data_IF_559019868286
#
_entry.id   IF_559019868286
#
_cell.length_a   1.000
_cell.length_b   1.000
_cell.length_c   1.000
_cell.angle_alpha   90.00
_cell.angle_beta   90.00
_cell.angle_gamma   90.00
#
_symmetry.space_group_name_H-M   'P 1'
#
loop_
_entity.id
_entity.type
_entity.pdbx_description
1 polymer ?
#
# COMPACT_ATOMS: atom_id res chain seq x y z
N UNK A 1 12.15 -6.30 0.50
CA UNK A 1 10.92 -6.26 0.16
C UNK A 1 10.48 -5.16 -0.11
N UNK A 2 10.70 -3.88 -0.02
CA UNK A 2 10.81 -2.25 0.03
C UNK A 2 11.36 -1.93 -2.02
N UNK A 3 12.57 -2.78 -2.07
CA UNK A 3 12.90 -2.09 -3.77
C UNK A 3 11.47 -2.83 -4.54
N UNK A 4 11.17 -4.28 -4.27
CA UNK A 4 9.89 -4.67 -5.09
C UNK A 4 8.56 -4.09 -5.13
N UNK A 5 8.55 -3.12 -3.76
CA UNK A 5 7.68 -2.81 -2.97
C UNK A 5 7.04 -1.19 -3.87
N UNK A 6 8.41 -0.97 -4.14
CA UNK A 6 8.53 0.51 -4.21
C UNK A 6 7.38 0.41 -6.09
N UNK A 7 7.77 -0.24 -6.53
CA UNK A 7 6.43 -0.26 -8.04
C UNK A 7 5.26 0.10 -7.38
N UNK A 8 4.82 -0.36 -6.60
CA UNK A 8 3.02 0.16 -5.73
C UNK A 8 3.19 1.73 -5.74
N UNK A 9 4.54 1.90 -5.02
CA UNK A 9 4.73 3.75 -4.40
C UNK A 9 4.97 4.55 -5.57
N UNK A 10 5.66 4.15 -6.93
CA UNK A 10 6.06 4.72 -7.67
C UNK A 10 4.57 5.61 -8.63
N UNK A 11 3.55 5.37 -8.19
CA UNK A 11 2.11 6.13 -8.34
C UNK A 11 2.39 7.84 -8.17
N UNK A 12 2.27 8.49 -9.33
CA UNK A 12 2.46 10.32 -8.99
C UNK A 12 0.77 10.72 -8.58
N UNK A 13 0.30 9.65 -8.27
CA UNK A 13 -1.62 9.84 -7.97
C UNK A 13 -2.24 8.33 -7.69
N UNK A 14 -3.16 8.08 -6.39
CA UNK A 14 -3.62 6.91 -6.23
C UNK A 14 -4.75 6.92 -6.72
N UNK A 15 -4.83 5.62 -7.29
CA UNK A 15 -6.36 5.29 -7.86
C UNK A 15 -6.55 3.79 -7.27
N UNK A 16 -7.51 3.02 -7.64
CA UNK A 16 -8.42 2.07 -7.12
C UNK A 16 -7.02 0.87 -7.86
N UNK A 17 -6.22 1.09 -8.98
CA UNK A 17 -5.74 -0.05 -9.67
C UNK A 17 -4.14 0.21 -9.07
N UNK A 18 -3.59 0.94 -8.46
CA UNK A 18 -2.53 1.15 -7.23
C UNK A 18 -2.45 0.01 -6.70
N UNK A 19 -3.37 -0.45 -6.08
CA UNK A 19 -4.18 -1.68 -5.24
C UNK A 19 -4.18 -3.00 -6.01
N UNK A 20 -3.37 -3.09 -6.82
CA UNK A 20 -2.83 -4.58 -7.70
C UNK A 20 -1.30 -3.85 -8.56
N UNK A 21 -1.24 -3.15 -8.37
CA UNK A 21 0.27 -2.30 -8.58
C UNK A 21 1.62 -3.00 -7.96
N UNK A 22 1.52 -4.40 -7.99
CA UNK A 22 2.84 -5.50 -7.33
C UNK A 22 3.86 -5.70 -8.59
N UNK A 23 5.19 -5.93 -8.18
CA UNK A 23 5.86 -6.32 -8.80
C UNK A 23 5.95 -8.25 -8.83
N UNK A 24 6.13 -8.80 -10.03
CA UNK A 24 5.41 -10.26 -10.39
C UNK A 24 6.41 -11.39 -9.03
N UNK A 25 8.05 -10.55 -8.95
CA UNK A 25 8.86 -11.31 -7.54
C UNK A 25 7.92 -11.06 -6.04
N UNK A 26 7.23 -9.68 -6.02
CA UNK A 26 6.43 -9.70 -4.77
C UNK A 26 5.39 -10.64 -4.30
N UNK A 27 4.75 -10.99 -5.96
CA UNK A 27 3.76 -11.34 -5.81
C UNK A 27 4.06 -13.30 -5.59
N UNK A 28 4.93 -13.48 -6.19
CA UNK A 28 5.48 -15.22 -6.42
C UNK A 28 6.17 -15.21 -4.87
N UNK A 29 6.71 -14.13 -3.73
CA UNK A 29 7.33 -14.36 -2.54
C UNK A 29 5.96 -14.84 -1.98
N UNK A 30 5.27 -13.63 -1.62
CA UNK A 30 3.97 -13.78 -1.20
C UNK A 30 3.15 -14.99 -1.21
N UNK A 31 2.78 -15.37 -2.93
CA UNK A 31 2.26 -16.35 -2.75
C UNK A 31 2.89 -18.27 -2.25
N UNK A 32 4.25 -17.51 -2.14
CA UNK A 32 4.72 -19.07 -1.73
C UNK A 32 4.51 -18.76 -0.35
N UNK A 33 4.67 -17.70 0.24
CA UNK A 33 4.64 -17.76 1.81
C UNK A 33 3.37 -18.52 2.32
N UNK A 34 1.87 -17.43 1.45
CA UNK A 34 0.40 -17.92 2.11
C UNK A 34 0.74 -19.84 1.50
N UNK A 35 0.79 -20.04 0.24
CA UNK A 35 0.84 -21.73 0.22
C UNK A 35 1.69 -22.88 1.05
N UNK A 36 2.53 -22.42 1.36
CA UNK A 36 3.52 -23.05 2.52
C UNK A 36 2.47 -22.72 3.87
N UNK A 37 1.97 -22.01 4.10
CA UNK A 37 1.30 -21.54 5.27
C UNK A 37 0.08 -22.59 5.63
N UNK A 38 -0.73 -22.54 4.11
CA UNK A 38 -1.45 -23.28 3.80
C UNK A 38 -1.72 -24.74 4.12
N UNK A 39 -0.33 -25.34 3.38
CA UNK A 39 -0.31 -26.28 3.54
C UNK A 39 0.31 -27.18 5.09
N UNK A 40 0.74 -26.23 5.50
CA UNK A 40 1.91 -26.92 7.07
C UNK A 40 0.47 -26.52 8.39
N UNK A 41 -0.81 -25.85 7.86
CA UNK A 41 -1.95 -26.00 8.71
C UNK A 41 -3.13 -26.55 8.54
N UNK A 42 -3.08 -27.30 6.84
CA UNK A 42 -4.07 -27.42 6.69
C UNK A 42 -5.33 -26.95 6.10
N UNK A 43 -5.05 -25.35 5.45
CA UNK A 43 -6.16 -24.31 6.22
C UNK A 43 -7.27 -24.68 4.86
N UNK A 44 -8.50 -25.03 5.10
CA UNK A 44 -9.74 -25.22 4.18
C UNK A 44 -9.77 -24.11 3.16
N UNK A 45 -9.99 -24.74 1.70
CA UNK A 45 -9.87 -23.96 0.50
C UNK A 45 -10.69 -23.06 0.46
N UNK A 46 -12.28 -22.81 1.44
CA UNK A 46 -13.13 -22.38 1.48
C UNK A 46 -12.55 -20.79 2.56
N UNK A 47 -11.45 -21.28 3.57
CA UNK A 47 -11.08 -20.04 4.30
C UNK A 47 -10.33 -19.37 3.37
N UNK A 48 -9.08 -20.30 2.73
CA UNK A 48 -8.51 -19.82 1.66
C UNK A 48 -9.21 -18.52 0.93
N UNK A 49 -10.24 -19.06 0.12
CA UNK A 49 -11.19 -18.08 -0.54
C UNK A 49 -11.64 -16.90 0.17
N UNK A 50 -12.50 -16.52 1.18
CA UNK A 50 -12.26 -15.23 2.10
C UNK A 50 -11.61 -14.95 2.35
N UNK A 51 -10.54 -15.41 2.69
CA UNK A 51 -9.18 -14.82 3.04
C UNK A 51 -8.97 -13.72 1.69
N UNK A 52 -8.82 -14.16 0.61
CA UNK A 52 -8.25 -13.93 -1.18
C UNK A 52 -9.22 -12.74 -1.11
N UNK A 53 -10.34 -13.17 -0.95
CA UNK A 53 -11.44 -12.14 -1.28
C UNK A 53 -11.52 -10.93 -0.39
N UNK A 54 -11.38 -11.18 0.74
CA UNK A 54 -11.08 -9.95 1.83
C UNK A 54 -10.00 -9.13 1.08
N UNK A 55 -8.84 -9.60 1.29
CA UNK A 55 -7.39 -9.11 1.03
C UNK A 55 -7.50 -8.41 -0.35
N UNK A 56 -8.14 -8.45 -1.31
CA UNK A 56 -8.36 -7.78 -2.73
C UNK A 56 -9.34 -6.56 -2.13
N UNK A 57 -10.76 -7.13 -1.91
CA UNK A 57 -11.82 -5.71 -1.39
C UNK A 57 -11.15 -4.95 -0.60
N UNK A 58 -9.96 -5.02 0.48
CA UNK A 58 -9.17 -3.94 1.57
C UNK A 58 -7.97 -3.84 0.30
N UNK A 59 -7.51 -4.12 -0.88
CA UNK A 59 -6.44 -3.71 -1.31
C UNK A 59 -7.24 -2.42 -2.08
N UNK A 60 -8.38 -2.82 -2.90
CA UNK A 60 -8.58 -2.26 -3.25
C UNK A 60 -9.60 -0.77 -3.08
N UNK A 61 -10.28 -1.26 -1.84
CA UNK A 61 -10.56 -0.19 -0.99
C UNK A 61 -9.52 1.13 -0.09
N UNK A 62 -8.48 0.74 0.04
CA UNK A 62 -7.64 1.66 1.14
C UNK A 62 -6.69 2.27 -0.40
N UNK A 63 -7.60 1.95 -1.52
CA UNK A 63 -6.69 2.74 -2.70
C UNK A 63 -7.46 3.70 -3.54
N UNK A 64 -9.23 3.46 -2.83
CA UNK A 64 -10.24 3.86 -3.38
C UNK A 64 -10.33 5.48 -3.78
N UNK A 65 -9.98 6.20 -4.78
CA UNK A 65 -10.15 7.77 -5.18
C UNK A 65 -11.30 8.28 -4.65
N UNK A 66 -11.92 8.06 -3.14
CA UNK A 66 -13.23 8.03 -2.86
C UNK A 66 -12.94 9.07 -1.45
N UNK A 67 -13.18 10.20 -1.30
CA UNK A 67 -13.13 11.19 0.08
C UNK A 67 -14.51 10.63 1.19
N UNK A 68 -14.35 10.00 2.31
CA UNK A 68 -15.13 10.42 3.22
C UNK A 68 -15.67 11.07 4.13
N UNK A 69 -16.26 11.81 4.37
CA UNK A 69 -17.14 13.00 5.07
C UNK A 69 -15.85 12.22 6.55
N UNK A 70 -15.10 13.21 7.32
CA UNK A 70 -14.23 12.87 8.20
C UNK A 70 -14.79 12.74 9.66
N UNK A 71 -16.36 12.77 9.93
CA UNK A 71 -16.80 11.91 10.88
C UNK A 71 -16.67 10.87 10.84
N UNK A 72 -17.43 10.03 9.13
CA UNK A 72 -17.18 8.72 9.20
C UNK A 72 -16.17 8.20 8.87
N UNK A 73 -15.11 8.38 8.17
CA UNK A 73 -13.60 8.12 8.36
C UNK A 73 -12.97 7.71 9.86
N UNK A 74 -13.26 8.87 10.67
CA UNK A 74 -12.87 8.89 11.68
C UNK A 74 -13.30 7.62 12.93
N UNK A 75 -14.53 7.37 12.51
CA UNK A 75 -14.96 5.92 12.94
C UNK A 75 -14.48 4.56 12.01
N UNK A 76 -14.16 4.62 11.18
CA UNK A 76 -14.00 3.51 10.02
C UNK A 76 -12.73 3.05 10.25
N UNK A 77 -11.42 3.92 10.55
CA UNK A 77 -10.38 3.92 10.18
C UNK A 77 -9.86 3.47 11.69
N UNK A 78 -11.15 3.04 12.66
CA UNK A 78 -10.82 2.26 13.70
C UNK A 78 -10.62 0.60 13.89
N UNK A 79 -11.48 0.22 12.64
CA UNK A 79 -11.92 -0.97 12.44
C UNK A 79 -10.94 -1.46 11.19
N UNK A 80 -10.72 -0.57 9.70
CA UNK A 80 -10.39 -1.09 8.97
C UNK A 80 -9.34 0.20 8.37
N UNK A 81 -8.52 -0.24 7.60
CA UNK A 81 -7.59 0.96 6.58
C UNK A 81 -8.34 1.82 6.05
N UNK A 82 -8.75 3.10 5.88
CA UNK A 82 -9.43 3.91 5.12
C UNK A 82 -8.50 4.45 3.77
N UNK A 83 -9.20 4.77 2.79
CA UNK A 83 -8.19 5.85 1.64
C UNK A 83 -7.38 6.56 2.70
N UNK A 84 -7.70 7.55 3.26
CA UNK A 84 -7.27 8.49 3.64
C UNK A 84 -5.98 8.34 4.31
N UNK A 85 -6.24 7.18 5.30
CA UNK A 85 -5.56 6.79 6.28
C UNK A 85 -4.20 6.01 5.42
N UNK A 86 -4.63 4.91 4.46
CA UNK A 86 -3.29 4.36 3.60
C UNK A 86 -2.81 5.71 2.56
N UNK A 87 -3.52 6.40 2.21
CA UNK A 87 -2.73 7.78 1.43
C UNK A 87 -1.82 8.17 1.67
N UNK A 88 -1.45 8.35 3.23
CA UNK A 88 -0.41 8.80 4.14
C UNK A 88 0.56 7.80 3.81
N UNK A 89 0.55 6.80 4.14
CA UNK A 89 1.83 5.99 3.47
C UNK A 89 2.59 5.93 2.43
N UNK A 90 1.68 6.48 1.21
CA UNK A 90 2.25 6.95 -0.29
C UNK A 90 2.75 8.18 -0.50
N UNK A 91 2.87 8.95 0.76
CA UNK A 91 3.54 10.25 0.66
C UNK A 91 4.85 10.65 0.05
N UNK A 92 4.91 11.44 -0.92
CA UNK A 92 7.04 11.51 -1.09
C UNK A 92 7.77 11.81 0.12
N UNK A 93 6.99 12.37 1.29
CA UNK A 93 7.66 12.89 2.52
C UNK A 93 8.09 11.30 3.26
N UNK A 94 8.77 10.92 3.63
CA UNK A 94 9.87 9.85 4.11
C UNK A 94 9.18 9.44 5.81
N UNK A 95 9.33 10.86 6.51
CA UNK A 95 8.45 10.78 7.68
C UNK A 95 6.45 10.18 7.80
N UNK A 96 6.57 10.58 6.49
CA UNK A 96 4.64 10.03 6.26
C UNK A 96 4.24 9.21 5.46
N UNK A 97 5.60 8.43 4.41
CA UNK A 97 6.14 7.32 3.63
C UNK A 97 6.00 6.11 5.24
N UNK A 98 6.66 6.46 5.93
CA UNK A 98 7.16 5.27 7.50
C UNK A 98 5.91 5.25 8.17
N UNK A 99 4.78 5.40 8.02
CA UNK A 99 3.75 5.22 8.88
C UNK A 99 3.04 4.54 8.23
N UNK A 100 1.54 4.10 8.71
CA UNK A 100 0.35 3.74 8.25
C UNK A 100 0.83 2.35 7.50
N UNK A 101 1.41 1.31 7.77
CA UNK A 101 1.90 0.09 7.14
C UNK A 101 0.77 -0.95 7.32
N UNK A 102 0.08 -0.75 8.29
CA UNK A 102 -1.38 -1.80 8.14
C UNK A 102 -2.25 -1.86 6.76
N UNK A 103 -2.04 -3.25 6.55
CA UNK A 103 -2.95 -3.22 5.00
C UNK A 103 -4.21 -3.70 5.30
N UNK A 104 -5.02 -4.42 6.17
CA UNK A 104 -6.14 -4.33 6.14
C UNK A 104 -7.05 -3.94 7.44
N UNK A 105 -5.93 -4.29 8.91
CA UNK A 105 -6.60 -3.37 9.84
C UNK A 105 -5.63 -2.64 10.77
N UNK A 106 -6.45 -1.51 11.00
CA UNK A 106 -5.18 -0.55 11.53
C UNK A 106 -4.71 -0.35 12.80
N UNK A 107 -5.04 -1.51 14.16
CA UNK A 107 -4.79 -2.16 14.77
C UNK A 107 -2.93 -2.07 14.99
N UNK A 108 -2.39 -2.22 14.34
CA UNK A 108 -1.05 -2.80 14.00
C UNK A 108 -0.13 -0.91 14.15
N UNK A 109 -0.66 -0.42 13.74
CA UNK A 109 0.03 1.27 13.45
C UNK A 109 -0.33 1.81 14.98
N UNK A 110 -1.07 1.33 15.48
CA UNK A 110 -1.85 1.94 17.34
C UNK A 110 -1.10 1.33 17.72
N UNK A 111 -0.79 -0.22 17.50
CA UNK A 111 0.24 -0.50 18.95
C UNK A 111 1.88 -0.77 18.49
N UNK A 112 1.97 -0.42 17.69
CA UNK A 112 3.70 -0.56 16.94
C UNK A 112 4.18 1.47 17.37
N UNK A 113 3.21 2.13 17.58
CA UNK A 113 3.28 3.92 17.65
C UNK A 113 3.71 4.31 15.70
N UNK A 114 2.92 3.50 15.10
CA UNK A 114 3.30 3.86 12.99
C UNK A 114 1.98 4.76 13.05
N UNK A 115 1.02 4.83 13.91
CA UNK A 115 -0.19 5.68 13.16
C UNK A 115 0.06 7.22 13.01
N UNK A 116 -0.59 7.55 11.93
CA UNK A 116 -0.76 8.69 11.24
C UNK A 116 -1.55 9.53 10.83
N UNK A 117 -2.46 10.29 11.63
CA UNK A 117 -3.86 10.53 11.12
C UNK A 117 -4.30 11.78 9.85
N UNK A 118 -3.23 12.19 9.61
CA UNK A 118 -3.08 13.17 8.59
C UNK A 118 -1.49 13.11 8.23
N UNK A 119 -1.46 13.63 6.84
CA UNK A 119 -0.09 14.60 6.26
C UNK A 119 0.30 15.77 6.60
N UNK A 120 1.09 16.14 6.06
CA UNK A 120 1.95 17.58 6.92
C UNK A 120 0.61 18.86 6.10
N UNK A 121 1.06 18.32 4.84
CA UNK A 121 0.19 19.49 3.96
C UNK A 121 -1.78 19.63 3.97
N UNK A 122 -2.28 18.35 5.00
CA UNK A 122 -3.50 18.16 4.72
C UNK A 122 -3.42 17.12 3.24
N UNK A 123 -4.69 16.10 3.23
CA UNK A 123 -4.77 15.14 2.20
C UNK A 123 -5.23 15.79 0.69
N UNK A 124 -5.48 16.73 0.90
CA UNK A 124 -5.08 17.15 -0.43
C UNK A 124 -3.75 18.30 -0.88
N UNK A 125 -2.86 18.33 -0.03
CA UNK A 125 -2.13 18.86 -0.51
C UNK A 125 -0.93 18.36 -0.71
N UNK A 126 -0.83 16.95 0.20
CA UNK A 126 0.06 16.02 -0.09
C UNK A 126 0.72 15.81 -1.78
N UNK A 127 1.96 14.98 -1.46
CA UNK A 127 2.53 14.97 -2.82
C UNK A 127 2.88 13.56 -2.97
N UNK A 128 1.99 12.36 -3.81
CA UNK A 128 2.34 11.11 -3.84
C UNK A 128 3.25 10.29 -4.87
N UNK A 129 3.72 9.49 -4.62
CA UNK A 129 4.97 8.95 -4.86
C UNK A 129 6.46 8.88 -4.38
N UNK A 130 7.30 8.68 -4.68
CA UNK A 130 8.33 8.38 -4.42
C UNK A 130 9.36 8.96 -5.24
N UNK A 131 10.67 10.02 -4.32
CA UNK A 131 11.06 10.88 -5.48
C UNK A 131 11.77 10.65 -6.31
N UNK A 132 12.24 9.22 -6.39
CA UNK A 132 13.38 8.89 -7.81
C UNK A 132 12.65 8.51 -9.07
N UNK A 133 11.37 8.51 -8.76
CA UNK A 133 10.87 8.26 -10.44
C UNK A 133 9.52 9.07 -10.41
N UNK A 134 9.65 10.02 -10.67
CA UNK A 134 8.40 11.23 -10.77
C UNK A 134 8.25 11.91 -12.06
N UNK A 135 9.19 11.14 -13.16
CA UNK A 135 8.30 11.33 -14.74
C UNK A 135 7.55 10.52 -14.55
N UNK A 136 6.48 11.13 -15.65
CA UNK A 136 5.16 10.13 -15.92
C UNK A 136 5.43 8.75 -16.74
N UNK A 137 6.97 8.84 -17.45
CA UNK A 137 7.30 8.01 -18.52
C UNK A 137 7.87 7.21 -17.36
N UNK A 138 8.31 7.03 -16.21
CA UNK A 138 8.43 5.71 -15.36
C UNK A 138 7.52 4.92 -14.77
N UNK A 139 6.34 5.27 -15.16
CA UNK A 139 4.95 4.44 -14.91
C UNK A 139 4.84 3.33 -16.05
N UNK A 140 5.62 3.17 -17.18
CA UNK A 140 4.98 2.41 -17.96
C UNK A 140 5.43 1.03 -17.70
N UNK A 141 4.59 0.06 -17.56
CA UNK A 141 5.08 -1.48 -17.25
C UNK A 141 6.37 -1.88 -17.51
N UNK A 142 7.57 -1.60 -18.61
CA UNK A 142 8.77 -1.95 -18.60
C UNK A 142 9.65 -1.25 -17.53
N UNK A 143 9.07 0.24 -17.70
CA UNK A 143 10.06 0.59 -16.45
C UNK A 143 9.79 0.66 -15.08
N UNK A 144 8.11 0.34 -14.91
CA UNK A 144 8.31 -0.44 -13.46
C UNK A 144 8.77 -1.63 -13.02
N UNK A 145 8.92 -2.50 -13.61
CA UNK A 145 9.89 -3.97 -13.96
C UNK A 145 10.73 -3.82 -12.84
N UNK A 146 11.62 -2.89 -13.85
CA UNK A 146 13.02 -2.58 -13.72
C UNK A 146 13.44 -1.84 -12.66
N UNK A 147 12.61 -0.73 -11.88
CA UNK A 147 12.49 -0.09 -11.17
C UNK A 147 13.08 -0.67 -9.87
N UNK A 148 13.07 -1.94 -9.09
CA UNK A 148 13.74 -2.75 -8.34
C UNK A 148 14.90 -2.74 -8.10
N UNK A 149 15.45 -2.79 -9.77
CA UNK A 149 16.66 -3.13 -9.67
C UNK A 149 18.06 -1.95 -10.25
N UNK A 150 17.02 -0.75 -10.49
CA UNK A 150 17.58 0.62 -10.35
C UNK A 150 18.03 1.06 -9.10
N UNK A 151 19.68 1.99 -9.08
CA UNK A 151 20.02 2.59 -7.60
C UNK A 151 18.90 3.69 -7.27
N UNK A 152 19.29 3.78 -5.96
CA UNK A 152 18.29 5.08 -5.78
C UNK A 152 19.31 5.78 -5.74
N UNK A 153 19.72 6.93 -7.20
CA UNK A 153 20.69 7.61 -7.65
C UNK A 153 20.22 8.95 -6.98
N UNK A 154 20.57 9.11 -5.55
CA UNK A 154 19.75 10.13 -4.75
C UNK A 154 19.32 10.08 -3.29
N UNK A 155 20.48 10.12 -2.64
CA UNK A 155 20.05 10.43 -1.06
C UNK A 155 19.63 11.87 -1.03
N UNK A 156 18.05 12.06 -0.59
CA UNK A 156 18.02 13.44 -0.28
C UNK A 156 17.83 12.92 1.19
#
# INVERSE_FOLDING_TARGET
LWRLHRMHHADLDIDVTTGVRFHPIEILISMAIKIAIVLAFGIPAAAVLIFEIALNATSMFNHANVTMPAWLDRIVRLFVVTPDMHRVHHSILRAETDSNFGFNLPWWDRLFGTYRAEPQAGHSGMTIGIPMFRDPAELRIDKLLTQPFRDDAGKI
#
